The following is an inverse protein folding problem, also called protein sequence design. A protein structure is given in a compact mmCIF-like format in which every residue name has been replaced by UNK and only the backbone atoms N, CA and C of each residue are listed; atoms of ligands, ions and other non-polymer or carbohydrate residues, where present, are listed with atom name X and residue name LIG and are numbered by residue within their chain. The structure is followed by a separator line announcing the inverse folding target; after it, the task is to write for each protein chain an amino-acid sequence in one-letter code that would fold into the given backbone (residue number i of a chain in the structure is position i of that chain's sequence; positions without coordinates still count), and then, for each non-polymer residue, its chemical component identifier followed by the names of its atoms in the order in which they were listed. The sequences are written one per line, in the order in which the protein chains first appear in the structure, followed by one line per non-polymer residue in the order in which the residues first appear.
data_IF_108159992765
#
_entry.id   IF_108159992765
#
_cell.length_a   1.000
_cell.length_b   1.000
_cell.length_c   1.000
_cell.angle_alpha   90.00
_cell.angle_beta   90.00
_cell.angle_gamma   90.00
#
_symmetry.space_group_name_H-M   'P 1'
#
loop_
_entity.id
_entity.type
_entity.pdbx_description
1 polymer ?
#
# COMPACT_ATOMS: atom_id res chain seq x y z
N UNK A 1 17.18 9.08 4.20
CA UNK A 1 16.61 8.82 5.16
C UNK A 1 15.39 8.27 4.57
N UNK A 2 14.47 6.99 4.52
CA UNK A 2 13.53 6.27 4.38
C UNK A 2 12.07 7.30 4.22
N UNK A 3 11.54 7.12 3.22
CA UNK A 3 10.41 8.23 3.29
C UNK A 3 9.15 7.20 3.44
N UNK A 4 8.38 7.78 4.27
CA UNK A 4 6.97 7.36 4.53
C UNK A 4 5.91 7.72 3.18
N UNK A 5 5.40 6.29 2.38
CA UNK A 5 4.42 6.80 1.18
C UNK A 5 3.19 6.69 1.51
N UNK A 6 1.85 6.80 0.40
CA UNK A 6 1.36 6.27 1.22
C UNK A 6 0.90 4.90 0.57
N UNK A 7 0.20 4.15 1.18
CA UNK A 7 -0.06 2.42 1.16
C UNK A 7 -0.37 2.15 -0.39
N UNK A 8 -1.20 3.05 -1.51
CA UNK A 8 -0.81 2.75 -2.80
C UNK A 8 0.38 2.92 -3.34
N UNK A 9 0.92 3.92 -3.12
CA UNK A 9 2.03 4.31 -3.69
C UNK A 9 3.44 3.23 -2.99
N UNK A 10 3.21 2.86 -1.73
CA UNK A 10 4.35 1.68 -1.63
C UNK A 10 4.09 0.57 -2.49
N UNK A 11 2.66 0.13 -2.88
CA UNK A 11 2.38 -1.08 -3.57
C UNK A 11 2.90 -1.05 -4.93
N UNK A 12 2.94 0.42 -5.44
CA UNK A 12 2.91 0.57 -6.93
C UNK A 12 4.56 0.62 -6.76
N UNK A 13 5.84 1.02 -6.18
CA UNK A 13 6.93 0.76 -6.19
C UNK A 13 6.92 -1.12 -6.11
N UNK A 14 6.60 -1.59 -4.99
CA UNK A 14 6.49 -3.00 -5.01
C UNK A 14 6.64 -3.93 -6.69
N UNK A 15 5.09 -3.64 -7.05
CA UNK A 15 4.92 -3.83 -8.18
C UNK A 15 6.13 -4.27 -9.22
N UNK A 16 6.23 -2.59 -9.40
CA UNK A 16 7.31 -2.76 -10.38
C UNK A 16 8.95 -2.73 -9.97
N UNK A 17 9.24 -3.04 -8.61
CA UNK A 17 10.22 -4.00 -8.51
C UNK A 17 10.39 -5.34 -8.90
N UNK A 18 9.14 -5.98 -8.78
CA UNK A 18 8.93 -7.87 -9.28
C UNK A 18 8.79 -7.59 -10.42
N UNK A 19 8.25 -7.09 -10.81
CA UNK A 19 7.98 -7.02 -12.81
C UNK A 19 9.06 -6.79 -13.28
N UNK A 20 10.40 -5.57 -12.71
CA UNK A 20 11.28 -5.18 -13.05
C UNK A 20 12.29 -5.85 -12.22
N UNK A 21 12.64 -6.83 -12.32
CA UNK A 21 14.18 -6.91 -11.35
C UNK A 21 15.42 -6.65 -11.24
N UNK A 22 15.90 -6.13 -12.62
CA UNK A 22 16.93 -5.60 -13.08
C UNK A 22 17.06 -4.49 -12.71
N UNK A 23 17.77 -3.89 -11.42
CA UNK A 23 18.08 -2.25 -11.19
C UNK A 23 18.08 -1.25 -12.54
N UNK A 24 18.80 -1.36 -13.06
CA UNK A 24 18.99 -0.08 -13.91
C UNK A 24 17.96 -0.05 -14.70
N UNK A 25 17.24 -1.38 -15.16
CA UNK A 25 16.17 -0.86 -15.87
C UNK A 25 14.86 -0.29 -15.35
N UNK A 26 15.07 -0.61 -13.92
CA UNK A 26 14.32 -0.16 -12.89
C UNK A 26 13.86 1.04 -12.53
N UNK A 27 15.58 1.80 -12.17
CA UNK A 27 15.91 3.04 -11.83
C UNK A 27 15.41 3.88 -13.80
N UNK A 28 15.92 3.66 -14.73
CA UNK A 28 15.24 3.95 -15.75
C UNK A 28 13.93 3.97 -15.75
N UNK A 29 13.29 3.31 -15.90
CA UNK A 29 11.58 3.00 -15.83
C UNK A 29 10.95 4.42 -14.59
N UNK A 30 11.60 3.91 -13.29
CA UNK A 30 11.04 5.02 -12.44
C UNK A 30 11.44 6.78 -12.77
N UNK A 31 12.47 6.94 -12.97
CA UNK A 31 12.90 8.01 -13.45
C UNK A 31 12.19 8.79 -14.99
N UNK A 32 11.46 7.67 -15.54
CA UNK A 32 10.93 7.52 -16.87
C UNK A 32 8.93 7.84 -16.82
N UNK A 33 8.83 7.29 -15.04
CA UNK A 33 7.23 7.98 -15.30
C UNK A 33 6.72 8.51 -14.83
N UNK A 34 7.20 9.70 -14.22
CA UNK A 34 6.91 11.29 -14.16
C UNK A 34 6.36 11.96 -15.52
N UNK A 35 6.73 11.44 -16.83
CA UNK A 35 6.86 11.96 -17.69
C UNK A 35 6.29 10.93 -18.94
N UNK A 36 6.11 9.92 -18.41
CA UNK A 36 5.10 9.16 -19.45
C UNK A 36 3.42 9.16 -19.33
N UNK A 37 3.39 8.60 -21.07
CA UNK A 37 1.66 8.50 -20.59
C UNK A 37 1.35 7.25 -19.83
N UNK A 38 1.40 6.79 -18.72
CA UNK A 38 1.32 5.37 -18.37
C UNK A 38 0.24 5.81 -17.67
N UNK A 39 -0.77 4.19 -17.24
CA UNK A 39 -2.35 4.09 -16.69
C UNK A 39 -1.84 2.85 -15.73
N UNK A 40 -2.90 2.80 -14.51
CA UNK A 40 -2.83 1.62 -13.44
C UNK A 40 -1.50 2.35 -12.62
N UNK A 41 -0.72 0.94 -11.79
CA UNK A 41 -0.09 1.22 -10.94
C UNK A 41 1.07 2.52 -11.13
N UNK A 42 1.24 2.40 -12.24
CA UNK A 42 2.18 3.50 -12.71
C UNK A 42 1.86 5.20 -12.83
N UNK A 43 0.45 5.49 -12.92
CA UNK A 43 -0.47 6.34 -12.89
C UNK A 43 -0.09 6.95 -11.58
N UNK A 44 0.14 6.33 -10.39
CA UNK A 44 -0.05 6.46 -8.97
C UNK A 44 0.79 6.98 -8.40
N UNK A 45 2.21 6.07 -9.55
CA UNK A 45 3.85 6.37 -9.07
C UNK A 45 4.04 7.69 -9.76
N UNK A 46 3.42 7.89 -11.07
CA UNK A 46 3.55 9.86 -11.53
C UNK A 46 2.51 10.68 -10.68
N UNK A 47 1.39 10.50 -10.88
CA UNK A 47 0.93 11.12 -9.51
C UNK A 47 1.31 11.84 -8.44
N UNK A 48 1.95 10.91 -7.45
CA UNK A 48 2.90 11.36 -6.42
C UNK A 48 3.65 11.93 -6.58
N UNK A 49 5.02 11.56 -7.84
CA UNK A 49 5.80 12.15 -8.74
C UNK A 49 5.55 13.53 -8.71
N UNK A 50 4.57 13.89 -9.19
CA UNK A 50 4.03 15.47 -9.57
C UNK A 50 3.44 16.34 -8.71
N UNK A 51 2.99 15.28 -7.42
CA UNK A 51 2.57 16.45 -6.11
C UNK A 51 3.86 16.39 -5.26
N UNK A 52 4.89 15.23 -5.33
CA UNK A 52 6.01 15.32 -4.09
C UNK A 52 6.82 14.64 -5.08
N UNK A 53 7.96 15.77 -5.93
CA UNK A 53 8.72 15.63 -6.54
C UNK A 53 10.20 14.71 -5.43
N UNK A 54 10.11 15.42 -4.61
CA UNK A 54 11.30 15.79 -3.88
C UNK A 54 11.20 14.10 -3.08
N UNK A 55 10.08 13.74 -2.63
CA UNK A 55 9.72 12.53 -1.43
C UNK A 55 9.76 11.05 -2.61
N UNK A 56 9.15 11.99 -3.96
CA UNK A 56 9.64 10.42 -4.67
C UNK A 56 10.74 10.30 -5.42
N UNK A 57 11.91 11.31 -5.49
CA UNK A 57 13.05 11.05 -5.74
C UNK A 57 13.85 10.49 -4.53
N UNK A 58 13.28 10.55 -2.89
CA UNK A 58 14.03 10.25 -1.96
C UNK A 58 13.80 8.84 -1.80
N UNK A 59 12.00 8.50 -2.03
CA UNK A 59 11.83 7.24 -2.12
C UNK A 59 12.13 6.26 -2.95
N UNK A 60 13.07 6.69 -3.85
CA UNK A 60 13.80 5.25 -5.34
C UNK A 60 15.04 5.70 -4.84
N UNK A 61 15.78 6.72 -3.92
CA UNK A 61 17.22 7.01 -4.20
C UNK A 61 17.17 5.82 -2.82
N UNK A 62 16.59 6.43 -1.49
CA UNK A 62 16.68 5.83 -0.25
C UNK A 62 15.47 5.10 0.25
N UNK A 63 15.11 4.41 -0.57
CA UNK A 63 13.69 3.35 0.02
C UNK A 63 12.45 4.22 0.43
N UNK A 64 11.59 3.65 0.80
CA UNK A 64 10.60 3.93 1.34
C UNK A 64 9.60 2.76 2.15
N UNK A 65 8.59 3.40 3.47
CA UNK A 65 7.92 2.42 4.13
C UNK A 65 6.60 3.10 3.65
N UNK A 66 5.49 1.94 3.90
CA UNK A 66 4.10 2.07 3.73
C UNK A 66 3.84 3.23 5.00
N UNK A 67 2.82 4.40 4.63
CA UNK A 67 2.22 4.67 5.66
C UNK A 67 1.01 3.74 6.43
N UNK A 68 0.94 3.17 7.10
CA UNK A 68 -0.02 2.59 7.42
C UNK A 68 -1.11 3.06 8.43
N UNK A 69 -2.53 3.55 7.90
CA UNK A 69 -3.54 4.23 8.47
C UNK A 69 -4.50 3.02 8.94
N UNK A 70 -4.04 2.56 10.22
CA UNK A 70 -4.22 1.47 10.93
C UNK A 70 -5.82 2.11 11.16
N UNK A 71 -6.16 3.11 11.02
CA UNK A 71 -7.78 3.71 11.65
C UNK A 71 -8.44 3.22 9.96
N UNK A 72 -8.09 3.66 8.98
CA UNK A 72 -8.81 3.15 7.93
C UNK A 72 -8.68 1.51 7.68
N UNK A 73 -7.54 0.82 7.59
CA UNK A 73 -7.63 -0.47 8.14
C UNK A 73 -8.65 -1.39 8.86
N UNK A 74 -8.64 -0.61 9.98
CA UNK A 74 -9.74 -1.03 11.28
C UNK A 74 -11.00 -1.07 10.59
N UNK A 75 -11.48 0.51 9.73
CA UNK A 75 -12.69 0.87 9.26
C UNK A 75 -12.97 -0.25 8.07
N UNK A 76 -12.30 -0.85 6.98
CA UNK A 76 -12.28 -1.51 5.86
C UNK A 76 -12.51 -2.65 6.48
N UNK A 77 -11.64 -3.53 7.52
CA UNK A 77 -12.30 -4.85 8.27
C UNK A 77 -13.75 -4.99 9.07
N UNK A 78 -14.12 -3.69 9.31
CA UNK A 78 -15.60 -3.47 9.86
C UNK A 78 -17.01 -3.36 8.95
N UNK A 79 -16.54 -2.75 7.52
CA UNK A 79 -17.57 -2.65 6.46
C UNK A 79 -17.32 -4.08 5.92
N UNK A 80 -16.37 -4.71 5.55
CA UNK A 80 -16.25 -6.33 5.23
C UNK A 80 -17.06 -6.90 6.24
N UNK A 81 -17.11 -6.93 7.73
CA UNK A 81 -17.94 -7.70 8.22
C UNK A 81 -19.19 -7.10 8.24
N UNK A 82 -19.44 -6.35 8.50
CA UNK A 82 -20.80 -5.55 8.55
C UNK A 82 -21.62 -6.08 6.96
N UNK A 83 -21.07 -6.30 5.95
CA UNK A 83 -21.50 -6.76 4.73
C UNK A 83 -21.64 -8.24 4.32
N UNK A 84 -20.96 -9.33 5.79
CA UNK A 84 -21.17 -10.39 5.86
C UNK A 84 -22.48 -11.08 6.31
N UNK A 85 -23.39 -11.88 5.43
CA UNK A 85 -24.33 -12.39 6.66
C UNK A 85 -24.09 -13.36 7.63
N UNK A 86 -24.57 -13.83 8.95
CA UNK A 86 -24.16 -14.51 9.97
C UNK A 86 -23.99 -15.66 9.69
N UNK A 87 -23.12 -16.38 9.83
CA UNK A 87 -22.86 -18.05 9.18
C UNK A 87 -23.51 -18.52 10.49
N UNK A 88 -22.81 -18.60 11.70
CA UNK A 88 -22.65 -19.53 12.26
C UNK A 88 -23.27 -19.16 13.92
N UNK A 89 -24.26 -18.09 13.41
CA UNK A 89 -24.68 -17.28 14.78
C UNK A 89 -24.07 -16.10 15.02
N UNK A 90 -24.63 -14.70 15.18
CA UNK A 90 -23.96 -13.33 15.73
C UNK A 90 -22.76 -13.53 17.01
N UNK A 91 -23.05 -14.18 17.97
CA UNK A 91 -21.71 -14.40 19.11
C UNK A 91 -20.49 -14.93 18.48
N UNK A 92 -20.66 -16.07 17.44
CA UNK A 92 -19.16 -16.91 17.28
C UNK A 92 -18.59 -15.33 15.38
N UNK A 93 -19.44 -14.95 15.16
CA UNK A 93 -18.98 -14.69 13.74
C UNK A 93 -18.48 -13.01 14.35
N UNK A 94 -19.04 -12.42 15.68
CA UNK A 94 -18.45 -11.44 16.50
C UNK A 94 -17.28 -11.50 17.40
N UNK A 95 -17.07 -13.22 17.73
CA UNK A 95 -15.65 -13.65 18.27
C UNK A 95 -14.27 -13.79 17.76
N UNK A 96 -14.88 -14.13 15.79
CA UNK A 96 -13.99 -14.36 15.22
C UNK A 96 -13.65 -13.17 14.75
N UNK A 97 -14.56 -11.73 14.37
CA UNK A 97 -14.28 -10.76 13.84
C UNK A 97 -12.97 -9.83 15.17
N UNK A 98 -13.42 -10.27 16.31
CA UNK A 98 -12.26 -10.01 17.19
C UNK A 98 -11.36 -10.45 17.61
N UNK A 99 -11.24 -11.76 17.01
CA UNK A 99 -10.14 -11.97 17.09
C UNK A 99 -8.72 -12.18 15.43
N UNK A 100 -9.62 -11.28 14.41
CA UNK A 100 -8.87 -11.12 13.27
C UNK A 100 -8.85 -9.93 13.73
N UNK A 101 -9.35 -9.06 14.53
CA UNK A 101 -8.34 -7.37 15.01
C UNK A 101 -7.22 -7.96 15.35
N UNK A 102 -7.46 -8.62 16.46
CA UNK A 102 -6.14 -8.80 17.58
C UNK A 102 -5.25 -8.81 17.07
N UNK A 103 -5.25 -10.21 16.19
CA UNK A 103 -4.19 -10.34 15.41
C UNK A 103 -3.23 -9.42 14.54
N UNK A 104 -4.42 -8.75 13.47
CA UNK A 104 -3.50 -7.81 13.09
C UNK A 104 -2.50 -7.19 13.90
N UNK A 105 -3.18 -6.80 14.87
CA UNK A 105 -2.49 -5.69 15.58
C UNK A 105 -1.02 -6.76 16.16
N UNK A 106 -1.25 -7.89 16.49
CA UNK A 106 0.01 -8.83 16.94
C UNK A 106 1.24 -8.85 16.16
N UNK A 107 0.64 -8.44 14.28
CA UNK A 107 1.54 -9.23 13.61
C UNK A 107 2.15 -7.96 13.26
N UNK A 108 1.44 -6.78 13.47
CA UNK A 108 2.40 -5.27 13.17
C UNK A 108 3.52 -4.98 14.37
N UNK A 109 3.59 -5.69 15.45
CA UNK A 109 4.55 -4.69 16.62
C UNK A 109 5.79 -5.87 16.21
#
# INVERSE_FOLDING_TARGET
MVVRVPKEVAEAFDYFKRVCPNEDIRNLTFMAIPYSAIKGKGAVLKEFAQSYPTDYIKAISNGYLPIVDVQKEVEDMINEWLEKPYVDGEKKDIERFAAMITNYFQVQK
#
